data_IF_387677355260
#
_entry.id   IF_387677355260
#
_cell.length_a   1.000
_cell.length_b   1.000
_cell.length_c   1.000
_cell.angle_alpha   90.00
_cell.angle_beta   90.00
_cell.angle_gamma   90.00
#
_symmetry.space_group_name_H-M   'P 1'
#
loop_
_entity.id
_entity.type
_entity.pdbx_description
1 polymer ?
#
# COMPACT_ATOMS: atom_id res chain seq x y z
N UNK A 1 11.69 -10.66 5.08
CA UNK A 1 12.47 -10.04 5.90
C UNK A 1 12.58 -9.21 6.66
N UNK A 2 11.69 -7.72 6.44
CA UNK A 2 11.20 -6.91 6.63
C UNK A 2 12.44 -5.88 6.62
N UNK A 3 13.42 -6.05 5.77
CA UNK A 3 15.06 -5.77 6.26
C UNK A 3 14.89 -4.11 5.92
N UNK A 4 14.00 -3.23 5.26
CA UNK A 4 14.13 -1.92 5.50
C UNK A 4 12.81 -1.30 5.51
N UNK A 5 12.08 -1.87 5.94
CA UNK A 5 10.42 -1.77 6.49
C UNK A 5 10.64 -0.21 7.69
N UNK A 6 10.28 0.43 7.49
CA UNK A 6 11.04 1.61 9.13
C UNK A 6 9.36 2.31 9.16
N UNK A 7 8.50 2.82 10.48
CA UNK A 7 7.71 3.10 10.98
C UNK A 7 8.27 4.97 10.45
N UNK A 8 7.19 5.31 9.87
CA UNK A 8 7.35 7.22 9.86
C UNK A 8 6.41 7.55 10.05
N UNK A 9 6.11 9.10 10.47
CA UNK A 9 5.14 9.89 10.16
C UNK A 9 5.31 10.98 9.26
N UNK A 10 6.54 11.10 8.73
CA UNK A 10 7.36 11.83 7.46
C UNK A 10 7.03 10.95 6.36
N UNK A 11 6.64 11.01 5.33
CA UNK A 11 6.17 10.59 4.20
C UNK A 11 7.46 10.74 3.03
N UNK A 12 7.91 11.75 3.52
CA UNK A 12 8.87 12.75 2.63
C UNK A 12 10.81 11.80 3.14
N UNK A 13 10.31 11.38 4.43
CA UNK A 13 11.76 10.86 4.76
C UNK A 13 12.31 9.64 4.38
N UNK A 14 13.63 9.66 4.19
CA UNK A 14 14.29 8.42 3.54
C UNK A 14 13.72 7.94 2.22
N UNK A 15 13.79 8.79 1.46
CA UNK A 15 13.34 8.06 -0.06
C UNK A 15 14.41 8.06 -1.12
N UNK A 16 15.28 7.72 -0.66
CA UNK A 16 16.45 7.35 -1.29
C UNK A 16 17.27 6.08 -0.74
N UNK A 17 17.27 5.23 -1.32
CA UNK A 17 18.02 4.05 -1.00
C UNK A 17 19.44 4.39 -0.49
N UNK A 18 19.81 3.09 0.22
CA UNK A 18 21.26 3.34 1.15
C UNK A 18 21.71 1.77 0.13
N UNK A 19 22.95 2.65 0.31
CA UNK A 19 24.04 1.56 -0.85
C UNK A 19 24.26 -0.04 -0.48
N UNK A 20 24.15 -1.22 -1.22
CA UNK A 20 23.57 -2.43 -1.05
C UNK A 20 22.48 -2.68 -0.75
N UNK A 21 21.51 -1.58 -0.84
CA UNK A 21 19.74 -2.47 -0.30
C UNK A 21 19.49 -3.33 -2.07
N UNK A 22 19.85 -2.90 -3.35
CA UNK A 22 19.44 -3.75 -4.24
C UNK A 22 19.75 -5.16 -3.48
N UNK A 23 21.38 -5.30 -3.91
CA UNK A 23 22.00 -6.10 -3.93
C UNK A 23 21.21 -7.35 -2.31
N UNK A 24 21.24 -6.22 -1.11
CA UNK A 24 20.42 -7.05 -0.16
C UNK A 24 18.66 -7.93 -0.23
N UNK A 25 18.38 -7.28 -0.79
CA UNK A 25 17.53 -7.05 -1.42
C UNK A 25 17.24 -8.51 -2.40
N UNK A 26 18.21 -8.36 -3.70
CA UNK A 26 18.11 -9.66 -4.57
C UNK A 26 18.34 -10.89 -4.26
N UNK A 27 19.52 -10.93 -3.21
CA UNK A 27 19.99 -12.01 -2.76
C UNK A 27 19.05 -12.81 -1.62
N UNK A 28 17.69 -12.29 -1.30
CA UNK A 28 16.42 -12.72 -0.64
C UNK A 28 15.94 -13.93 -1.49
N UNK A 29 15.97 -13.80 -2.85
CA UNK A 29 15.31 -14.40 -3.89
C UNK A 29 15.98 -15.90 -4.31
N UNK A 30 17.13 -15.97 -3.51
CA UNK A 30 17.84 -17.42 -3.50
C UNK A 30 17.13 -18.18 -2.69
N UNK A 31 17.26 -19.54 -2.57
CA UNK A 31 17.47 -20.43 -4.43
C UNK A 31 16.32 -20.42 -4.98
N UNK A 32 15.33 -19.82 -4.89
CA UNK A 32 14.26 -20.29 -5.98
C UNK A 32 14.81 -19.58 -7.47
N UNK A 33 15.01 -18.35 -7.12
CA UNK A 33 15.80 -17.97 -8.64
C UNK A 33 17.64 -18.32 -8.79
N UNK A 34 17.71 -19.39 -9.34
CA UNK A 34 19.06 -19.86 -9.88
C UNK A 34 20.32 -18.58 -10.55
N UNK A 35 21.24 -18.40 -9.36
CA UNK A 35 22.49 -18.12 -10.38
C UNK A 35 21.86 -16.31 -10.06
N UNK A 36 21.28 -15.51 -8.92
CA UNK A 36 21.14 -14.72 -8.64
C UNK A 36 21.94 -13.99 -8.43
N UNK A 37 23.49 -13.54 -8.58
CA UNK A 37 23.84 -12.83 -8.72
C UNK A 37 24.06 -12.17 -9.94
N UNK A 38 24.33 -13.27 -10.71
CA UNK A 38 24.60 -12.95 -12.43
C UNK A 38 23.28 -11.32 -12.59
N UNK A 39 22.34 -11.62 -11.88
CA UNK A 39 20.83 -10.43 -12.30
C UNK A 39 21.64 -9.01 -12.14
N UNK A 40 21.31 -8.16 -13.14
CA UNK A 40 21.74 -6.94 -12.83
C UNK A 40 20.95 -6.10 -12.38
N UNK A 41 20.75 -5.28 -11.16
CA UNK A 41 19.97 -4.60 -10.91
C UNK A 41 20.09 -3.25 -11.74
N UNK A 42 18.91 -2.57 -12.08
CA UNK A 42 18.86 -1.52 -13.20
C UNK A 42 18.26 -0.56 -12.13
N UNK A 43 17.31 -0.49 -11.27
CA UNK A 43 16.89 0.98 -10.23
C UNK A 43 16.80 0.16 -8.86
N UNK A 44 17.18 1.22 -7.90
CA UNK A 44 16.60 0.75 -6.96
C UNK A 44 15.66 1.87 -6.29
N UNK A 45 14.50 1.67 -5.24
CA UNK A 45 13.55 3.26 -5.13
C UNK A 45 12.54 2.69 -3.77
N UNK A 46 12.89 3.54 -2.65
CA UNK A 46 12.07 3.60 -1.75
C UNK A 46 10.57 3.96 -1.87
N UNK A 47 9.92 3.32 -1.44
CA UNK A 47 7.84 3.30 -1.37
C UNK A 47 7.57 3.59 -0.28
N UNK A 48 7.16 4.87 -0.22
CA UNK A 48 6.04 4.96 1.09
C UNK A 48 4.89 4.48 1.03
N UNK A 49 4.19 3.58 2.05
CA UNK A 49 3.27 2.94 2.50
C UNK A 49 2.18 3.73 3.41
N UNK A 50 0.87 3.92 3.63
CA UNK A 50 -0.06 4.44 4.28
C UNK A 50 -0.68 3.09 4.96
N UNK A 51 -0.17 2.99 6.57
CA UNK A 51 -0.69 1.78 7.19
C UNK A 51 -1.76 2.23 8.36
N UNK A 52 -3.26 1.80 8.64
CA UNK A 52 -3.74 2.09 9.85
C UNK A 52 -3.47 1.07 10.95
N UNK A 53 -3.78 1.13 11.88
CA UNK A 53 -3.39 0.77 12.82
C UNK A 53 -3.96 -1.09 12.39
N UNK A 54 -5.16 -1.28 12.64
CA UNK A 54 -6.01 -2.34 12.09
C UNK A 54 -5.86 -2.72 10.61
N UNK A 55 -4.56 -2.12 10.04
CA UNK A 55 -4.22 -2.84 8.48
C UNK A 55 -5.34 -2.13 7.33
N UNK A 56 -6.64 -2.44 8.09
CA UNK A 56 -7.90 -2.15 6.85
C UNK A 56 -8.29 -0.85 6.15
N UNK A 57 -8.74 -1.15 5.05
CA UNK A 57 -9.22 0.20 4.39
C UNK A 57 -10.12 1.17 5.08
N UNK A 58 -9.87 2.64 4.54
CA UNK A 58 -10.33 3.75 5.33
C UNK A 58 -11.14 4.51 4.64
N UNK A 59 -12.02 4.95 5.02
CA UNK A 59 -12.90 6.40 4.49
C UNK A 59 -13.60 7.12 5.38
N UNK A 60 -12.81 8.18 5.25
CA UNK A 60 -13.27 9.54 6.13
C UNK A 60 -14.19 10.40 5.71
N UNK A 61 -14.95 11.27 6.18
CA UNK A 61 -15.81 12.47 5.91
C UNK A 61 -14.90 13.75 6.68
N UNK A 62 -14.97 14.61 5.69
CA UNK A 62 -14.56 16.30 5.81
C UNK A 62 -15.46 16.78 5.20
N UNK A 63 -16.67 17.41 5.85
CA UNK A 63 -17.72 18.37 5.45
C UNK A 63 -17.76 17.45 3.90
N UNK A 64 -17.85 18.06 2.72
CA UNK A 64 -18.32 17.23 1.51
C UNK A 64 -17.09 16.99 0.41
N UNK A 65 -16.11 16.67 1.76
CA UNK A 65 -15.25 15.35 1.33
C UNK A 65 -15.26 14.23 2.02
N UNK A 66 -15.12 13.24 1.01
CA UNK A 66 -14.46 11.74 0.86
C UNK A 66 -13.38 11.77 1.06
N UNK A 67 -12.25 10.99 1.79
CA UNK A 67 -11.45 10.45 1.65
C UNK A 67 -10.96 9.24 1.67
N UNK A 68 -10.89 8.49 0.64
CA UNK A 68 -10.24 7.18 0.49
C UNK A 68 -9.38 6.35 0.28
N UNK A 69 -8.49 5.31 1.25
CA UNK A 69 -7.94 5.07 1.03
C UNK A 69 -7.54 3.54 1.51
N UNK A 70 -6.71 2.67 0.14
CA UNK A 70 -6.33 1.48 0.18
C UNK A 70 -5.57 0.86 0.91
N UNK A 71 -5.32 1.68 2.10
CA UNK A 71 -4.09 1.52 3.13
C UNK A 71 -3.71 -0.04 3.17
N UNK A 72 -2.12 -0.07 3.51
CA UNK A 72 -1.65 -1.36 4.07
C UNK A 72 -1.20 -1.94 2.90
N UNK A 73 -0.84 -1.15 1.39
CA UNK A 73 -0.12 -1.82 0.53
C UNK A 73 -1.10 -2.30 -0.72
N UNK A 74 -2.15 -2.47 -0.70
CA UNK A 74 -3.16 -3.26 -1.84
C UNK A 74 -3.55 -2.42 -2.32
N UNK A 75 -3.29 -0.78 -2.51
CA UNK A 75 -4.05 -0.33 -3.59
C UNK A 75 -4.20 -0.23 -5.21
N UNK A 76 -2.88 -0.83 -5.48
CA UNK A 76 -2.98 -1.60 -6.85
C UNK A 76 -3.67 -2.62 -7.08
N UNK A 77 -3.78 -3.49 -5.85
CA UNK A 77 -4.84 -4.78 -6.33
C UNK A 77 -5.97 -4.76 -6.59
N UNK A 78 -6.79 -3.58 -5.47
CA UNK A 78 -7.87 -3.01 -5.14
C UNK A 78 -8.49 -2.01 -5.72
N UNK A 79 -7.58 -1.25 -6.45
CA UNK A 79 -7.83 0.34 -6.88
C UNK A 79 -9.34 0.38 -7.83
N UNK A 80 -9.41 -0.66 -8.95
CA UNK A 80 -10.19 -0.93 -9.66
C UNK A 80 -11.56 -1.06 -8.80
N UNK A 81 -11.78 -2.12 -7.84
CA UNK A 81 -13.23 -2.45 -7.23
C UNK A 81 -13.32 -1.15 -6.10
N UNK A 82 -12.56 -0.74 -5.41
CA UNK A 82 -12.73 0.38 -3.90
C UNK A 82 -12.98 1.26 -5.34
N UNK A 83 -12.50 1.74 -6.61
CA UNK A 83 -12.98 3.45 -7.08
C UNK A 83 -14.43 2.82 -7.70
N UNK A 84 -15.21 1.96 -8.79
CA UNK A 84 -16.44 1.56 -8.32
C UNK A 84 -17.18 1.26 -7.05
N UNK A 85 -16.76 1.42 -6.30
CA UNK A 85 -17.80 1.26 -4.91
C UNK A 85 -17.86 2.90 -4.77
N UNK A 86 -16.96 3.48 -4.99
CA UNK A 86 -16.47 5.05 -4.28
C UNK A 86 -17.95 5.95 -5.06
N UNK A 87 -17.77 5.14 -6.77
CA UNK A 87 -18.91 5.85 -7.73
C UNK A 87 -19.78 5.66 -7.69
N UNK A 88 -20.35 4.76 -7.30
CA UNK A 88 -21.56 4.29 -6.43
C UNK A 88 -22.12 5.02 -5.10
N UNK A 89 -21.75 5.12 -4.37
CA UNK A 89 -21.82 5.81 -3.22
C UNK A 89 -21.50 7.02 -3.07
N UNK A 90 -21.03 7.90 -4.48
CA UNK A 90 -21.22 9.19 -4.69
C UNK A 90 -22.49 9.21 -5.12
N UNK A 91 -22.93 8.52 -5.63
CA UNK A 91 -24.73 8.48 -6.75
C UNK A 91 -25.34 8.75 -5.77
N UNK A 92 -25.17 7.07 -4.64
CA UNK A 92 -26.52 7.09 -3.72
C UNK A 92 -26.39 7.61 -2.51
N UNK A 93 -25.28 7.83 -1.38
CA UNK A 93 -25.04 8.72 -0.51
C UNK A 93 -25.25 7.72 0.70
N UNK A 94 -24.59 6.11 0.39
CA UNK A 94 -24.52 5.42 1.02
C UNK A 94 -22.55 5.14 1.50
N UNK A 95 -22.82 5.92 2.23
CA UNK A 95 -21.09 6.22 3.12
C UNK A 95 -21.04 5.06 4.21
N UNK A 96 -21.98 5.13 4.85
CA UNK A 96 -21.87 3.82 5.51
C UNK A 96 -21.32 2.26 5.45
N UNK A 97 -22.47 1.76 4.17
CA UNK A 97 -22.22 1.02 3.82
C UNK A 97 -20.54 0.89 2.72
N UNK A 98 -20.04 1.91 2.43
CA UNK A 98 -18.96 2.34 1.74
C UNK A 98 -18.05 1.62 2.85
N UNK A 99 -17.77 2.31 4.02
CA UNK A 99 -16.96 1.94 5.36
C UNK A 99 -17.30 0.48 5.64
N UNK A 100 -18.29 0.05 5.70
CA UNK A 100 -18.44 -1.57 6.14
C UNK A 100 -17.65 -2.13 5.14
N UNK A 101 -18.36 -2.21 3.79
CA UNK A 101 -17.46 -3.06 3.03
C UNK A 101 -16.04 -2.82 2.65
N UNK A 102 -15.52 -1.53 2.94
CA UNK A 102 -13.92 -1.19 2.96
C UNK A 102 -13.43 -2.24 4.25
N UNK A 103 -13.94 -2.04 5.29
CA UNK A 103 -13.14 -2.98 6.40
C UNK A 103 -13.07 -4.35 6.39
N UNK A 104 -14.13 -4.80 5.15
CA UNK A 104 -14.69 -6.27 5.10
C UNK A 104 -15.60 -6.58 6.73
N UNK A 105 -15.95 -5.96 7.13
CA UNK A 105 -17.12 -6.24 7.90
C UNK A 105 -18.53 -6.65 7.42
N UNK A 106 -18.76 -8.17 8.48
CA UNK A 106 -19.76 -8.92 8.21
C UNK A 106 -21.43 -7.78 8.57
N UNK A 107 -22.29 -7.70 7.33
CA UNK A 107 -23.25 -7.10 7.21
C UNK A 107 -24.44 -8.28 7.80
#
# INVERSE_FOLDING_TARGET
SGLHRVPTSDADWNRQPVPGEGEAIRDLFSPPIARVEEYKITEVVTCAYTFTADEKFLAHEKGRCLVVSACSGHGYKFGAAVGRRVAATVGNDDVAGLKAWLRAEAV
#
